data_IF_316502555369
#
_entry.id   IF_316502555369
#
_cell.length_a   1.000
_cell.length_b   1.000
_cell.length_c   1.000
_cell.angle_alpha   90.00
_cell.angle_beta   90.00
_cell.angle_gamma   90.00
#
_symmetry.space_group_name_H-M   'P 1'
#
loop_
_entity.id
_entity.type
_entity.pdbx_description
1 polymer ?
#
# COMPACT_ATOMS: atom_id res chain seq x y z
N UNK A 1 21.57 -33.07 -9.44
CA UNK A 1 20.15 -32.02 -10.13
C UNK A 1 19.52 -31.50 -8.49
N UNK A 2 19.32 -30.00 -8.74
CA UNK A 2 18.90 -29.60 -7.38
C UNK A 2 17.12 -29.78 -7.25
N UNK A 3 17.19 -30.37 -6.06
CA UNK A 3 15.59 -30.63 -5.94
C UNK A 3 14.64 -29.31 -6.13
N UNK A 4 13.97 -29.35 -6.25
CA UNK A 4 12.54 -28.44 -6.21
C UNK A 4 11.69 -28.65 -4.95
N UNK A 5 11.66 -27.51 -4.33
CA UNK A 5 10.51 -27.43 -2.93
C UNK A 5 9.19 -27.98 -3.42
N UNK A 6 8.35 -27.47 -4.34
CA UNK A 6 6.88 -27.52 -4.46
C UNK A 6 7.16 -27.53 -6.29
N UNK A 7 5.99 -28.41 -6.43
CA UNK A 7 5.68 -28.90 -8.19
C UNK A 7 4.26 -28.82 -7.92
N UNK A 8 3.41 -27.70 -8.68
CA UNK A 8 2.38 -28.16 -8.63
C UNK A 8 1.63 -28.16 -10.27
N UNK A 9 0.97 -29.04 -10.65
CA UNK A 9 0.52 -29.78 -11.53
C UNK A 9 0.33 -31.82 -11.66
N UNK A 10 -0.56 -31.37 -12.92
CA UNK A 10 -0.82 -30.86 -14.26
C UNK A 10 -2.25 -29.62 -13.99
N UNK A 11 -1.80 -28.80 -14.68
CA UNK A 11 -3.28 -27.32 -14.45
C UNK A 11 -3.44 -26.69 -15.45
N UNK A 12 -4.21 -26.39 -15.13
CA UNK A 12 -4.46 -24.86 -16.64
C UNK A 12 -3.35 -23.91 -15.91
N UNK A 13 -2.50 -23.62 -16.65
CA UNK A 13 -1.62 -22.63 -16.36
C UNK A 13 -2.02 -21.47 -17.16
N UNK A 14 -2.13 -19.72 -16.11
CA UNK A 14 -2.82 -18.87 -16.78
C UNK A 14 -2.02 -17.97 -16.62
N UNK A 15 -0.73 -17.38 -16.95
CA UNK A 15 0.26 -17.00 -16.38
C UNK A 15 0.53 -15.22 -16.59
N UNK A 16 -0.96 -14.93 -17.10
CA UNK A 16 -1.35 -13.26 -17.35
C UNK A 16 -0.75 -12.46 -18.59
N UNK A 17 0.60 -13.00 -18.80
CA UNK A 17 1.54 -12.24 -19.30
C UNK A 17 1.75 -12.89 -20.78
N UNK A 18 1.18 -14.55 -21.03
CA UNK A 18 0.98 -15.60 -21.92
C UNK A 18 -0.33 -15.98 -21.96
N UNK A 19 -0.03 -16.77 -23.14
CA UNK A 19 -1.42 -17.24 -23.29
C UNK A 19 -1.18 -18.12 -22.50
N UNK A 20 -3.04 -19.11 -21.54
CA UNK A 20 -2.80 -20.20 -21.05
C UNK A 20 -2.38 -21.62 -21.26
N UNK A 21 -1.57 -22.44 -21.02
CA UNK A 21 -1.83 -23.95 -21.34
C UNK A 21 -1.80 -24.44 -20.31
N UNK A 22 -1.75 -26.11 -20.69
CA UNK A 22 -1.69 -27.04 -19.36
C UNK A 22 -0.10 -27.64 -19.61
N UNK A 23 0.09 -27.28 -18.18
CA UNK A 23 1.18 -27.78 -17.58
C UNK A 23 1.43 -27.25 -15.77
N UNK A 24 2.59 -26.99 -15.60
CA UNK A 24 3.27 -27.24 -14.58
C UNK A 24 3.87 -25.96 -14.10
N UNK A 25 3.55 -26.12 -12.57
CA UNK A 25 4.75 -24.51 -11.95
C UNK A 25 5.44 -25.12 -10.49
N UNK A 26 7.06 -24.85 -10.93
CA UNK A 26 7.86 -25.18 -9.40
C UNK A 26 8.52 -23.99 -8.44
N UNK A 27 8.57 -24.51 -7.70
CA UNK A 27 8.87 -23.38 -6.99
C UNK A 27 10.79 -24.05 -5.91
N UNK A 28 10.97 -23.21 -5.94
CA UNK A 28 12.43 -23.42 -5.17
C UNK A 28 13.49 -21.93 -4.46
N UNK A 29 13.50 -22.20 -3.05
CA UNK A 29 14.04 -21.53 -2.27
C UNK A 29 12.88 -19.97 -2.44
N UNK A 30 11.63 -20.69 -2.28
CA UNK A 30 10.64 -19.04 -2.44
C UNK A 30 10.26 -18.27 -3.46
N UNK A 31 11.09 -18.98 -4.64
CA UNK A 31 10.85 -18.33 -6.02
C UNK A 31 10.62 -19.22 -6.42
N UNK A 32 9.42 -18.85 -7.38
CA UNK A 32 8.83 -19.62 -9.34
C UNK A 32 10.25 -19.58 -9.89
N UNK A 33 10.79 -20.78 -10.28
CA UNK A 33 12.22 -21.65 -10.62
C UNK A 33 11.35 -22.09 -12.42
N UNK A 34 10.30 -22.79 -12.69
CA UNK A 34 10.04 -23.31 -14.05
C UNK A 34 8.52 -23.12 -13.57
N UNK A 35 8.13 -22.94 -14.90
CA UNK A 35 6.44 -22.59 -15.97
C UNK A 35 6.56 -22.93 -17.23
N UNK A 36 5.80 -24.37 -17.12
CA UNK A 36 6.01 -24.82 -18.45
C UNK A 36 5.11 -26.23 -18.79
N UNK A 37 5.10 -26.62 -19.79
CA UNK A 37 3.98 -27.59 -20.27
C UNK A 37 4.82 -28.95 -19.55
N UNK A 38 5.92 -28.98 -19.58
CA UNK A 38 6.55 -30.14 -18.86
C UNK A 38 7.14 -29.89 -17.86
N UNK A 39 7.23 -30.69 -16.66
CA UNK A 39 8.22 -30.83 -15.54
C UNK A 39 9.85 -30.43 -15.69
N UNK A 40 10.37 -29.86 -14.98
CA UNK A 40 11.66 -29.66 -15.17
C UNK A 40 12.71 -30.77 -15.18
N UNK A 41 11.68 -31.79 -14.66
CA UNK A 41 12.56 -33.03 -14.78
C UNK A 41 13.39 -33.34 -13.00
N UNK A 42 13.54 -32.07 -12.20
CA UNK A 42 14.36 -32.39 -11.24
C UNK A 42 13.42 -33.33 -10.12
N UNK A 43 13.58 -33.83 -9.58
CA UNK A 43 12.97 -34.07 -8.03
C UNK A 43 12.56 -33.29 -7.46
N UNK A 44 10.99 -33.16 -6.72
CA UNK A 44 10.42 -32.29 -6.00
C UNK A 44 10.46 -32.87 -4.48
N UNK A 45 10.65 -31.89 -3.62
CA UNK A 45 10.27 -32.14 -1.98
C UNK A 45 8.75 -32.77 -1.67
N UNK A 46 8.13 -31.97 -2.31
CA UNK A 46 6.24 -31.96 -2.40
C UNK A 46 5.82 -31.40 -3.73
N UNK A 47 4.74 -32.42 -4.20
CA UNK A 47 4.13 -32.38 -5.07
C UNK A 47 2.61 -32.38 -4.69
N UNK A 48 2.01 -31.41 -5.58
CA UNK A 48 0.26 -31.21 -5.56
C UNK A 48 -0.36 -31.32 -6.90
N UNK A 49 -1.10 -32.32 -7.21
CA UNK A 49 -1.71 -32.75 -7.88
C UNK A 49 -2.95 -31.59 -8.36
N UNK A 50 -2.74 -31.13 -9.36
CA UNK A 50 -3.51 -29.60 -9.28
C UNK A 50 -4.54 -30.15 -11.07
N UNK A 51 -4.98 -31.54 -11.07
CA UNK A 51 -5.54 -31.74 -12.66
C UNK A 51 -7.42 -30.92 -11.96
N UNK A 52 -7.49 -30.48 -13.23
CA UNK A 52 -8.90 -30.11 -13.56
C UNK A 52 -8.92 -29.19 -12.60
N UNK A 53 -7.68 -28.07 -12.39
CA UNK A 53 -7.94 -26.85 -11.90
C UNK A 53 -6.95 -25.80 -12.55
N UNK A 54 -6.76 -24.32 -12.06
CA UNK A 54 -6.44 -23.09 -12.93
C UNK A 54 -5.62 -22.82 -11.81
N UNK A 55 -4.31 -22.71 -12.48
CA UNK A 55 -3.40 -22.03 -11.56
C UNK A 55 -3.00 -20.34 -12.03
N UNK A 56 -3.16 -19.42 -11.50
CA UNK A 56 -3.24 -17.84 -11.72
C UNK A 56 -2.02 -17.26 -10.54
N UNK A 57 -1.15 -16.78 -11.04
CA UNK A 57 -0.54 -15.54 -10.46
C UNK A 57 -1.24 -15.18 -8.90
N UNK A 58 -0.91 -15.14 -7.81
CA UNK A 58 -1.74 -14.67 -6.63
C UNK A 58 -2.05 -12.94 -6.49
N UNK A 59 -3.14 -13.06 -6.11
CA UNK A 59 -3.20 -11.53 -5.92
C UNK A 59 -3.00 -10.89 -5.05
N UNK A 60 -2.25 -9.37 -5.01
CA UNK A 60 -1.71 -8.30 -4.69
C UNK A 60 -3.11 -7.30 -3.98
N UNK A 61 -3.21 -7.05 -2.90
CA UNK A 61 -4.27 -6.06 -1.98
C UNK A 61 -3.31 -5.19 -1.81
N UNK A 62 -3.69 -3.95 -2.67
CA UNK A 62 -2.79 -3.06 -2.82
C UNK A 62 -3.15 -1.91 -1.85
N UNK A 63 -4.64 -1.87 -1.40
CA UNK A 63 -4.90 -0.93 0.38
C UNK A 63 -5.72 -1.78 1.08
N UNK A 64 -5.52 -1.84 2.48
CA UNK A 64 -6.13 -2.75 3.56
C UNK A 64 -5.43 -2.31 4.59
N UNK A 65 -6.41 -1.73 5.41
CA UNK A 65 -6.12 -1.12 6.63
C UNK A 65 -6.33 -2.75 7.58
N UNK A 66 -5.05 -3.07 8.41
CA UNK A 66 -4.91 -4.55 8.78
C UNK A 66 -5.07 -4.09 9.95
N UNK A 67 -5.16 -2.48 10.98
CA UNK A 67 -5.50 -2.16 12.16
C UNK A 67 -7.13 -2.88 12.59
N UNK A 68 -7.83 -2.65 11.45
CA UNK A 68 -9.17 -2.05 11.74
C UNK A 68 -10.00 -3.24 11.32
N UNK A 69 -9.63 -4.68 11.22
CA UNK A 69 -10.46 -5.82 10.91
C UNK A 69 -11.25 -6.21 11.96
N UNK A 70 -10.67 -5.68 13.18
CA UNK A 70 -11.83 -5.97 14.18
C UNK A 70 -13.02 -4.69 14.39
N UNK A 71 -12.96 -4.00 13.62
CA UNK A 71 -13.98 -2.50 13.55
C UNK A 71 -14.63 -2.72 12.26
N UNK A 72 -15.12 -3.86 11.81
CA UNK A 72 -16.16 -4.44 11.00
C UNK A 72 -17.57 -4.07 11.58
N UNK A 73 -18.28 -3.48 10.54
CA UNK A 73 -19.50 -2.95 10.82
C UNK A 73 -19.64 -1.33 11.75
N UNK A 74 -18.59 -1.26 12.40
CA UNK A 74 -18.60 -0.26 12.95
C UNK A 74 -18.95 1.59 12.45
N UNK A 75 -18.90 1.50 11.13
CA UNK A 75 -18.53 2.77 10.47
C UNK A 75 -19.35 2.40 9.04
N UNK A 76 -20.09 1.50 9.12
CA UNK A 76 -21.07 1.51 7.54
C UNK A 76 -22.04 2.65 7.56
N UNK A 77 -22.29 3.25 6.24
CA UNK A 77 -23.47 4.07 5.94
C UNK A 77 -23.28 5.23 6.17
N UNK A 78 -21.87 6.03 6.63
CA UNK A 78 -21.63 7.23 6.65
C UNK A 78 -20.78 7.98 5.85
N UNK A 79 -20.73 9.52 5.75
CA UNK A 79 -19.66 10.07 4.65
C UNK A 79 -18.36 9.88 5.58
N UNK A 80 -17.30 10.18 4.53
CA UNK A 80 -16.10 9.82 4.74
C UNK A 80 -15.44 10.63 5.84
N UNK A 81 -16.25 12.29 6.28
CA UNK A 81 -16.01 12.98 7.35
C UNK A 81 -16.00 12.89 8.63
N UNK A 82 -17.31 11.98 8.89
CA UNK A 82 -18.44 11.64 9.74
C UNK A 82 -17.41 9.83 10.19
N UNK A 83 -17.20 9.60 8.63
CA UNK A 83 -16.80 8.28 8.92
C UNK A 83 -14.50 8.41 10.00
N UNK A 84 -14.20 9.39 9.40
CA UNK A 84 -12.91 9.86 10.52
C UNK A 84 -13.31 10.11 11.70
N UNK A 85 -13.73 11.17 11.75
CA UNK A 85 -13.98 11.55 13.21
C UNK A 85 -14.54 11.08 14.17
N UNK A 86 -15.58 10.46 14.29
CA UNK A 86 -16.77 9.56 14.70
C UNK A 86 -16.39 8.84 15.04
N UNK A 87 -15.84 8.07 13.66
CA UNK A 87 -15.81 6.17 14.01
C UNK A 87 -14.46 5.70 13.92
N UNK A 88 -13.97 6.01 12.78
CA UNK A 88 -12.56 5.56 12.99
C UNK A 88 -11.30 5.85 13.52
N UNK A 89 -11.14 7.32 13.90
CA UNK A 89 -10.09 8.02 14.77
C UNK A 89 -10.34 7.44 16.31
N UNK A 90 -11.85 7.34 16.99
CA UNK A 90 -11.71 6.99 18.05
C UNK A 90 -11.90 5.53 18.14
N UNK A 91 -12.01 4.98 17.75
CA UNK A 91 -11.68 3.62 17.12
C UNK A 91 -9.87 3.16 17.12
N UNK A 92 -9.47 3.83 16.32
CA UNK A 92 -7.71 3.76 16.35
C UNK A 92 -7.28 4.11 17.44
N UNK A 93 -7.76 4.77 18.09
CA UNK A 93 -7.23 5.82 19.24
C UNK A 93 -7.27 4.51 20.44
N UNK A 94 -8.55 4.02 20.76
CA UNK A 94 -8.44 2.86 21.64
C UNK A 94 -7.79 1.52 21.42
N UNK A 95 -7.49 1.05 19.99
CA UNK A 95 -6.72 0.04 19.75
C UNK A 95 -5.84 -0.09 20.64
N UNK A 96 -4.99 -1.23 21.62
CA UNK A 96 -3.65 -1.36 21.73
C UNK A 96 -3.13 -1.58 20.80
N UNK A 97 -1.46 -1.77 21.14
CA UNK A 97 -0.91 -2.71 20.46
C UNK A 97 -0.93 -3.78 20.41
N UNK A 98 -1.91 -4.87 21.34
CA UNK A 98 -2.12 -6.18 21.35
C UNK A 98 -3.35 -6.13 20.39
N UNK A 99 -4.28 -5.33 20.16
CA UNK A 99 -5.40 -5.75 19.37
C UNK A 99 -5.07 -5.17 18.24
N UNK A 100 -4.06 -4.50 17.50
CA UNK A 100 -3.46 -4.22 16.11
C UNK A 100 -3.06 -5.46 16.10
N UNK A 101 -2.13 -6.17 16.92
CA UNK A 101 -1.36 -7.29 16.35
C UNK A 101 -2.30 -8.53 16.01
N UNK A 102 -3.27 -9.21 17.01
CA UNK A 102 -4.54 -9.98 16.68
C UNK A 102 -5.42 -8.97 15.38
N UNK A 103 -5.59 -8.08 15.11
CA UNK A 103 -6.45 -7.28 14.19
C UNK A 103 -5.50 -7.86 12.33
N UNK A 104 -3.78 -7.80 12.70
CA UNK A 104 -3.63 -7.71 11.62
C UNK A 104 -3.21 -9.10 11.04
N UNK A 105 -2.96 -10.33 11.94
CA UNK A 105 -3.11 -11.87 11.82
C UNK A 105 -4.37 -12.30 11.68
N UNK A 106 -5.59 -11.68 11.93
CA UNK A 106 -6.69 -11.89 11.47
C UNK A 106 -7.44 -11.64 10.08
N UNK A 107 -6.78 -10.29 9.69
CA UNK A 107 -6.97 -9.72 8.44
C UNK A 107 -5.60 -10.82 7.43
N UNK A 108 -4.32 -10.73 7.70
CA UNK A 108 -3.79 -11.50 6.91
C UNK A 108 -4.16 -12.82 6.92
N UNK A 109 -4.58 -13.84 7.31
CA UNK A 109 -5.10 -14.94 7.72
C UNK A 109 -6.21 -14.92 6.22
N UNK A 110 -7.45 -14.26 6.27
CA UNK A 110 -8.53 -13.68 5.78
C UNK A 110 -8.09 -13.84 4.25
N UNK A 111 -6.84 -12.45 4.29
CA UNK A 111 -6.33 -12.43 2.56
C UNK A 111 -5.50 -13.49 2.53
N UNK A 112 -5.26 -14.54 3.19
CA UNK A 112 -4.26 -15.88 2.10
C UNK A 112 -5.64 -16.82 1.91
N UNK A 113 -6.69 -16.77 2.32
CA UNK A 113 -7.57 -18.05 2.41
C UNK A 113 -8.24 -17.53 0.92
N UNK A 114 -8.45 -15.94 0.70
CA UNK A 114 -8.77 -15.75 -0.68
C UNK A 114 -7.39 -15.14 -2.00
N UNK A 115 -6.88 -15.65 -1.56
CA UNK A 115 -5.70 -15.80 -2.87
C UNK A 115 -4.53 -14.91 -2.48
N UNK A 116 -4.80 -13.55 -1.61
CA UNK A 116 -4.19 -12.85 -1.53
C UNK A 116 -2.48 -13.01 -0.53
N UNK A 117 -1.75 -12.80 -1.67
CA UNK A 117 -0.06 -12.95 -0.83
C UNK A 117 0.69 -11.74 -0.66
N UNK A 118 0.03 -10.55 -0.84
CA UNK A 118 0.67 -9.30 -0.36
C UNK A 118 -0.19 -8.47 -0.32
N UNK A 119 -0.23 -7.35 0.88
CA UNK A 119 -0.94 -6.22 1.35
C UNK A 119 -0.36 -4.91 0.79
N UNK A 120 -1.12 -4.20 1.05
CA UNK A 120 0.05 -2.71 1.28
C UNK A 120 -0.76 -2.12 2.19
N UNK A 121 -0.52 -1.90 3.25
CA UNK A 121 -0.96 -1.16 4.37
C UNK A 121 -0.89 0.25 4.40
N UNK A 122 -1.79 1.07 4.13
CA UNK A 122 -1.62 2.74 4.42
C UNK A 122 -1.59 2.87 5.63
N UNK A 123 -1.24 2.22 7.14
CA UNK A 123 -0.89 2.51 8.00
C UNK A 123 -1.68 2.57 9.02
N UNK A 124 -1.19 2.26 10.02
CA UNK A 124 -1.96 2.33 11.74
C UNK A 124 -1.38 3.03 12.68
N UNK A 125 -1.88 2.70 13.75
CA UNK A 125 -1.32 3.55 15.18
C UNK A 125 -0.29 2.97 15.62
N UNK A 126 -0.62 1.20 15.96
CA UNK A 126 0.55 -0.11 16.48
C UNK A 126 1.40 -0.88 15.70
N UNK A 127 2.04 0.07 14.87
CA UNK A 127 2.67 -0.70 13.78
C UNK A 127 3.69 -2.01 14.32
N UNK A 128 4.09 -1.86 15.39
CA UNK A 128 4.65 -2.86 15.87
C UNK A 128 3.90 -3.81 16.25
N UNK A 129 2.86 -3.81 16.56
CA UNK A 129 1.86 -5.24 16.35
C UNK A 129 1.26 -5.34 15.52
N UNK A 130 0.85 -4.71 14.54
CA UNK A 130 0.69 -5.01 13.11
C UNK A 130 1.59 -6.10 12.29
N UNK A 131 3.02 -5.50 12.77
CA UNK A 131 4.24 -5.97 12.07
C UNK A 131 4.14 -7.58 12.42
N UNK A 132 4.03 -7.98 13.79
CA UNK A 132 4.07 -9.10 14.27
C UNK A 132 3.45 -9.91 13.97
N UNK A 133 1.61 -9.93 13.90
CA UNK A 133 0.50 -10.01 13.30
C UNK A 133 1.06 -10.50 11.94
N UNK A 134 1.14 -9.90 10.91
CA UNK A 134 1.35 -10.30 9.59
C UNK A 134 3.12 -11.17 9.50
N UNK A 135 3.86 -11.21 10.26
CA UNK A 135 4.55 -11.73 10.25
C UNK A 135 4.46 -13.21 10.75
N UNK A 136 3.85 -13.29 11.84
CA UNK A 136 3.27 -14.72 11.95
C UNK A 136 2.48 -15.38 11.55
N UNK A 137 1.75 -14.78 10.17
CA UNK A 137 0.96 -14.99 9.33
C UNK A 137 1.46 -15.67 7.88
N UNK A 138 2.97 -14.90 8.20
CA UNK A 138 3.98 -15.41 7.21
C UNK A 138 3.67 -14.49 5.17
N UNK A 139 2.25 -13.42 5.46
CA UNK A 139 2.06 -12.85 4.12
C UNK A 139 3.02 -11.69 4.06
N UNK A 140 3.37 -11.40 2.34
CA UNK A 140 4.21 -10.61 2.48
C UNK A 140 3.44 -9.10 2.09
N UNK A 141 4.15 -7.92 3.09
CA UNK A 141 3.03 -6.62 3.93
C UNK A 141 4.51 -5.42 3.19
N UNK A 142 3.61 -4.44 2.46
CA UNK A 142 4.00 -2.92 2.86
C UNK A 142 3.75 -2.40 3.96
N UNK A 143 3.91 -2.16 4.79
CA UNK A 143 3.68 -1.72 6.19
C UNK A 143 3.87 -0.19 6.24
N UNK A 144 3.02 0.44 7.30
CA UNK A 144 3.64 1.88 7.53
C UNK A 144 2.69 2.21 8.43
N UNK A 145 2.55 3.30 9.20
CA UNK A 145 2.19 4.28 10.25
C UNK A 145 1.54 5.34 9.49
N UNK A 146 0.35 5.37 9.93
CA UNK A 146 -0.92 6.19 9.49
C UNK A 146 -0.12 7.58 10.13
N UNK A 147 0.06 9.05 9.40
CA UNK A 147 1.04 10.12 9.59
C UNK A 147 -0.11 11.51 9.57
N UNK A 148 0.31 12.28 10.55
CA UNK A 148 -0.87 13.29 10.41
C UNK A 148 0.33 14.43 11.04
N UNK A 149 0.76 15.95 10.53
CA UNK A 149 1.32 16.43 11.57
C UNK A 149 -0.02 18.33 11.29
N UNK A 150 -0.76 18.00 10.36
CA UNK A 150 -1.94 19.72 10.55
C UNK A 150 -3.21 19.21 10.25
N UNK A 151 -4.13 20.33 10.05
CA UNK A 151 -5.39 20.40 10.05
C UNK A 151 -6.34 19.93 11.69
N UNK A 152 -7.61 20.10 11.42
CA UNK A 152 -8.62 20.67 12.24
C UNK A 152 -9.12 18.94 12.19
N UNK A 153 -9.66 17.98 13.83
CA UNK A 153 -10.12 17.28 14.33
C UNK A 153 -8.94 16.32 14.31
N UNK A 154 -8.10 16.66 14.62
CA UNK A 154 -6.90 15.43 15.11
C UNK A 154 -7.11 15.02 16.41
N UNK A 155 -7.21 13.79 16.60
CA UNK A 155 -7.36 12.99 18.20
C UNK A 155 -5.60 13.59 18.78
N UNK A 156 -6.09 14.12 20.03
CA UNK A 156 -4.78 14.72 21.07
C UNK A 156 -3.58 13.81 21.36
N UNK A 157 -4.25 12.72 20.65
CA UNK A 157 -2.91 11.75 21.27
C UNK A 157 -2.04 11.29 19.40
N UNK A 158 -2.50 12.37 18.43
CA UNK A 158 -1.96 12.44 16.99
C UNK A 158 -1.19 13.82 17.09
N UNK A 159 -1.22 14.62 17.92
CA UNK A 159 -0.67 15.95 17.84
C UNK A 159 0.42 16.51 17.71
N UNK A 160 1.09 15.57 16.46
CA UNK A 160 2.67 15.74 16.20
C UNK A 160 3.03 16.06 15.35
N UNK A 161 4.18 17.20 15.51
CA UNK A 161 5.38 17.91 14.55
C UNK A 161 5.36 16.78 13.60
N UNK A 162 5.74 17.64 12.30
CA UNK A 162 6.72 17.00 11.33
C UNK A 162 7.39 16.25 11.88
N UNK A 163 8.74 16.84 12.52
CA UNK A 163 10.13 16.49 12.92
C UNK A 163 9.67 14.86 13.82
N UNK A 164 8.58 14.84 14.52
CA UNK A 164 8.41 14.03 15.30
C UNK A 164 7.71 12.81 14.46
N UNK A 165 6.84 13.42 13.49
CA UNK A 165 6.25 12.23 12.39
C UNK A 165 7.26 11.56 12.05
N UNK A 166 8.01 12.41 11.10
CA UNK A 166 9.09 11.91 10.61
C UNK A 166 9.90 10.86 11.29
N UNK A 167 10.70 11.25 12.06
CA UNK A 167 11.88 10.80 13.49
C UNK A 167 10.89 8.95 13.79
N UNK A 168 9.59 9.21 13.90
CA UNK A 168 9.17 7.93 14.32
C UNK A 168 8.82 6.75 13.06
N UNK A 169 8.65 7.51 11.71
CA UNK A 169 8.55 6.59 10.64
C UNK A 169 9.85 6.35 10.50
N UNK A 170 10.66 6.65 10.82
CA UNK A 170 12.14 6.26 10.38
C UNK A 170 12.51 5.68 11.10
N UNK A 171 12.34 5.19 12.67
CA UNK A 171 12.89 4.24 13.66
C UNK A 171 11.85 2.87 12.93
N UNK A 172 11.01 3.52 12.82
CA UNK A 172 9.86 1.93 12.54
C UNK A 172 10.41 1.37 11.24
N UNK A 173 11.27 2.36 10.54
CA UNK A 173 11.41 1.43 8.77
C UNK A 173 12.92 1.09 9.93
N UNK A 174 13.98 1.53 9.88
CA UNK A 174 15.28 0.84 10.85
C UNK A 174 14.40 -0.53 11.24
N UNK A 175 13.44 -0.74 11.85
CA UNK A 175 12.99 -1.66 12.80
C UNK A 175 12.41 -2.87 11.83
N UNK A 176 11.55 -2.66 10.77
CA UNK A 176 10.96 -3.54 10.08
C UNK A 176 11.38 -3.20 8.75
N UNK A 177 11.72 -2.21 8.35
CA UNK A 177 12.12 -2.56 6.51
C UNK A 177 13.26 -3.80 6.24
N UNK A 178 12.58 -5.24 5.25
CA UNK A 178 13.55 -5.92 5.28
C UNK A 178 13.30 -7.00 6.35
N UNK A 179 12.85 -7.10 7.61
CA UNK A 179 12.47 -8.40 8.31
C UNK A 179 11.92 -9.19 7.74
N UNK A 180 11.90 -10.22 7.25
CA UNK A 180 11.16 -11.05 6.61
C UNK A 180 10.69 -10.97 5.50
N UNK A 181 9.37 -11.27 5.46
CA UNK A 181 8.39 -10.74 4.36
C UNK A 181 7.69 -9.58 4.87
N UNK A 182 8.40 -8.50 5.71
CA UNK A 182 7.85 -7.32 5.74
C UNK A 182 8.95 -6.09 4.58
N UNK A 183 8.17 -5.27 4.12
CA UNK A 183 8.70 -3.71 3.98
C UNK A 183 7.83 -2.47 4.82
N UNK A 184 8.87 -1.72 4.84
CA UNK A 184 8.14 -0.26 5.39
C UNK A 184 7.76 0.46 3.92
N UNK A 185 6.70 0.90 4.48
CA UNK A 185 6.00 1.62 3.39
C UNK A 185 6.08 3.72 4.24
N UNK A 186 6.36 4.84 3.79
CA UNK A 186 6.03 5.58 4.56
C UNK A 186 4.86 6.48 3.96
N UNK A 187 3.81 6.48 5.15
CA UNK A 187 2.59 6.70 4.70
C UNK A 187 2.18 8.13 5.41
N UNK A 188 1.33 8.45 4.49
CA UNK A 188 0.52 10.05 5.15
C UNK A 188 -0.98 10.06 5.08
N UNK A 189 -1.80 10.31 5.79
CA UNK A 189 -3.06 10.17 6.32
C UNK A 189 -4.03 10.15 4.55
N UNK A 190 -4.42 11.84 4.83
CA UNK A 190 -5.34 12.80 3.96
C UNK A 190 -4.34 13.81 4.19
N UNK A 191 -4.82 14.28 2.73
CA UNK A 191 -4.56 16.12 1.84
C UNK A 191 -4.84 17.21 2.59
N UNK A 192 -5.93 16.55 3.78
CA UNK A 192 -6.33 17.45 5.21
C UNK A 192 -5.65 17.76 5.82
N UNK A 193 -5.23 16.72 5.94
CA UNK A 193 -4.47 16.34 7.69
C UNK A 193 -2.63 16.38 7.27
N UNK A 194 -2.51 16.76 6.30
CA UNK A 194 -0.82 16.56 6.09
C UNK A 194 0.01 18.11 5.46
N UNK A 195 0.97 18.45 6.35
CA UNK A 195 1.66 19.63 5.17
C UNK A 195 2.34 19.70 4.31
N UNK A 196 2.80 20.41 3.38
CA UNK A 196 3.00 19.91 2.21
C UNK A 196 4.80 20.09 2.68
N UNK A 197 4.75 20.63 3.97
CA UNK A 197 6.67 19.62 4.49
C UNK A 197 6.19 18.39 4.96
N UNK A 198 5.48 17.86 5.46
CA UNK A 198 5.34 16.99 5.67
C UNK A 198 5.36 15.69 4.24
N UNK A 199 4.96 15.83 3.39
CA UNK A 199 4.54 15.07 2.13
C UNK A 199 5.90 15.06 1.32
N UNK A 200 6.44 16.13 1.28
CA UNK A 200 7.80 16.26 0.73
C UNK A 200 9.12 15.74 1.41
N UNK A 201 9.01 15.65 2.43
CA UNK A 201 10.09 14.89 3.40
C UNK A 201 9.37 13.51 3.30
N UNK A 202 8.15 13.08 3.48
CA UNK A 202 8.04 11.70 3.47
C UNK A 202 8.37 11.04 2.03
N UNK A 203 8.52 11.62 0.55
CA UNK A 203 8.60 11.41 -0.57
C UNK A 203 9.88 11.19 -0.39
N UNK A 204 10.90 11.91 -0.30
CA UNK A 204 12.07 12.19 -0.04
C UNK A 204 12.89 10.79 0.73
N UNK A 205 12.27 11.00 1.89
CA UNK A 205 12.62 9.80 2.88
C UNK A 205 12.18 7.90 2.26
N UNK A 206 11.31 8.25 1.32
CA UNK A 206 10.67 6.73 0.59
C UNK A 206 11.61 6.70 -0.48
N UNK A 207 12.06 7.43 -1.14
CA UNK A 207 12.74 7.23 -2.31
C UNK A 207 14.63 7.44 -1.90
N UNK A 208 14.97 7.59 -0.78
CA UNK A 208 16.14 7.30 0.05
C UNK A 208 16.05 5.63 0.58
N UNK A 209 15.14 5.24 0.61
CA UNK A 209 14.59 4.09 1.45
C UNK A 209 14.41 2.60 0.62
N UNK A 210 14.66 3.43 -0.89
CA UNK A 210 14.33 2.97 -2.01
C UNK A 210 12.55 1.70 -1.94
N UNK A 211 12.28 2.41 -1.08
CA UNK A 211 10.53 2.06 -0.60
C UNK A 211 9.23 3.02 -1.84
N UNK A 212 8.46 3.20 -1.28
CA UNK A 212 7.17 3.87 -1.34
C UNK A 212 6.47 4.63 -0.47
N UNK A 213 5.83 5.77 -1.13
CA UNK A 213 5.04 6.53 -0.35
C UNK A 213 3.47 6.47 -0.69
N UNK A 214 2.59 6.03 0.59
CA UNK A 214 1.59 5.86 0.44
C UNK A 214 1.01 6.74 0.63
N UNK A 215 -0.50 7.55 0.46
CA UNK A 215 -1.26 8.50 1.09
C UNK A 215 -3.13 8.21 0.02
N UNK A 216 -4.11 8.69 0.94
CA UNK A 216 -5.39 8.53 0.36
C UNK A 216 -5.42 9.87 -0.04
N UNK A 217 -5.79 9.86 -1.39
CA UNK A 217 -6.19 11.22 -2.15
C UNK A 217 -7.60 10.76 -2.99
N UNK A 218 -7.78 11.86 -3.52
CA UNK A 218 -9.19 12.27 -4.44
C UNK A 218 -10.28 10.91 -4.12
N UNK A 219 -10.61 10.99 -2.13
CA UNK A 219 -11.29 9.82 -2.14
C UNK A 219 -12.93 11.26 -2.40
N UNK A 220 -12.90 12.01 -1.73
CA UNK A 220 -14.29 12.72 -2.40
C UNK A 220 -14.14 14.35 -2.74
N UNK A 221 -15.05 14.95 -3.38
CA UNK A 221 -14.82 16.72 -4.07
C UNK A 221 -14.00 17.05 -3.01
N UNK A 222 -14.54 17.22 -1.40
CA UNK A 222 -13.69 18.67 -0.60
C UNK A 222 -12.49 18.42 -0.35
N UNK A 223 -11.71 17.57 -0.96
CA UNK A 223 -10.32 17.92 -1.04
C UNK A 223 -9.74 18.43 -2.19
N UNK A 224 -10.47 18.93 -3.03
CA UNK A 224 -10.31 19.65 -4.30
C UNK A 224 -10.16 21.21 -3.77
N UNK A 225 -11.08 21.16 -2.81
CA UNK A 225 -11.81 22.63 -2.61
C UNK A 225 -10.67 23.23 -1.46
N UNK A 226 -10.17 22.47 -0.68
CA UNK A 226 -9.19 22.21 0.61
C UNK A 226 -7.82 22.64 -0.24
N UNK A 227 -7.24 21.76 -1.07
CA UNK A 227 -6.24 22.02 -2.15
C UNK A 227 -6.50 23.42 -2.49
N UNK A 228 -7.43 24.30 -3.35
CA UNK A 228 -7.82 25.42 -3.78
C UNK A 228 -7.74 26.75 -2.38
N UNK A 229 -8.05 26.55 -1.66
CA UNK A 229 -8.38 27.01 -0.65
C UNK A 229 -6.98 27.44 0.09
N UNK A 230 -6.66 26.32 0.49
CA UNK A 230 -5.18 26.20 0.95
C UNK A 230 -3.93 26.23 0.50
N UNK A 231 -3.51 25.76 -0.52
CA UNK A 231 -2.72 26.06 -1.44
C UNK A 231 -2.57 26.58 -2.71
N UNK A 232 -3.81 27.24 -3.24
CA UNK A 232 -3.71 27.87 -4.24
C UNK A 232 -3.03 29.44 -4.08
N UNK A 233 -3.03 29.68 -2.62
CA UNK A 233 -2.11 31.12 -2.09
C UNK A 233 -0.56 30.96 -2.16
N UNK A 234 -0.10 29.78 -1.79
CA UNK A 234 0.82 29.37 -1.70
C UNK A 234 2.07 29.33 -3.18
N UNK A 235 1.17 28.90 -4.12
CA UNK A 235 1.52 28.94 -5.58
C UNK A 235 2.31 30.30 -5.91
N UNK A 236 1.59 31.40 -5.69
CA UNK A 236 2.41 32.44 -5.87
C UNK A 236 3.49 33.38 -5.36
N UNK A 237 3.44 32.55 -4.29
CA UNK A 237 4.99 33.30 -3.04
C UNK A 237 5.98 32.15 -3.10
N UNK A 238 6.14 30.66 -3.89
CA UNK A 238 7.00 30.11 -3.92
C UNK A 238 7.62 29.61 -5.14
N UNK A 239 6.63 29.89 -5.92
CA UNK A 239 7.34 29.95 -7.73
C UNK A 239 8.37 31.10 -7.98
N UNK A 240 8.46 32.24 -7.25
CA UNK A 240 9.31 33.29 -7.58
C UNK A 240 10.79 33.21 -7.20
N UNK A 241 11.04 32.16 -6.29
CA UNK A 241 12.22 32.05 -6.02
C UNK A 241 13.50 30.87 -5.88
N UNK A 242 13.72 29.64 -6.62
CA UNK A 242 13.90 28.88 -7.13
C UNK A 242 13.54 28.30 -8.41
N UNK A 243 13.89 28.52 -9.21
CA UNK A 243 13.84 28.17 -10.43
C UNK A 243 15.63 27.74 -11.14
N UNK A 244 15.72 26.59 -10.25
CA UNK A 244 17.14 25.63 -10.49
C UNK A 244 16.54 23.96 -10.09
N UNK A 245 16.47 23.07 -11.09
CA UNK A 245 16.58 21.54 -11.18
C UNK A 245 15.38 21.00 -10.32
N UNK A 246 14.65 20.23 -11.21
CA UNK A 246 13.88 19.30 -10.46
C UNK A 246 12.44 19.56 -10.49
N UNK A 247 11.58 19.38 -11.73
CA UNK A 247 10.31 19.56 -11.73
C UNK A 247 9.40 18.28 -11.45
N UNK A 248 9.23 18.09 -9.89
CA UNK A 248 8.07 17.39 -9.31
C UNK A 248 6.79 18.02 -9.86
N UNK A 249 6.01 17.46 -10.99
CA UNK A 249 4.61 17.83 -11.28
C UNK A 249 3.87 16.77 -10.26
N UNK A 250 2.60 17.73 -9.13
CA UNK A 250 1.81 17.26 -8.58
C UNK A 250 1.05 16.34 -9.41
N UNK A 251 0.21 15.03 -9.41
CA UNK A 251 -0.48 14.56 -9.99
C UNK A 251 -2.08 15.77 -10.23
N UNK A 252 -2.36 16.56 -9.64
CA UNK A 252 -3.06 17.13 -9.18
C UNK A 252 -3.61 18.48 -9.67
N UNK A 253 -3.13 18.67 -11.27
CA UNK A 253 -3.47 19.59 -12.39
C UNK A 253 -4.64 19.11 -13.02
N UNK A 254 -5.32 18.50 -13.26
CA UNK A 254 -6.84 18.43 -14.19
C UNK A 254 -7.25 16.91 -14.43
N UNK A 255 -8.14 16.49 -13.52
CA UNK A 255 -9.23 15.74 -14.45
C UNK A 255 -10.81 16.49 -14.87
N UNK A 256 -10.76 17.28 -15.97
CA UNK A 256 -11.70 18.21 -16.04
C UNK A 256 -11.51 19.85 -17.10
N UNK A 257 -10.93 19.47 -18.10
CA UNK A 257 -11.52 20.18 -19.09
C UNK A 257 -10.16 20.25 -20.56
N UNK A 258 -10.65 19.60 -21.93
CA UNK A 258 -10.32 19.76 -22.65
C UNK A 258 -9.83 21.02 -23.21
N UNK A 259 -8.18 21.13 -23.40
CA UNK A 259 -7.52 21.61 -24.37
C UNK A 259 -5.86 21.05 -24.27
N UNK A 260 -4.99 20.35 -25.17
CA UNK A 260 -4.16 20.05 -25.42
C UNK A 260 -3.37 20.95 -25.21
N UNK A 261 -2.12 20.76 -23.86
CA UNK A 261 -0.81 21.63 -24.69
C UNK A 261 0.25 20.35 -24.16
N UNK A 262 1.31 19.82 -24.70
CA UNK A 262 2.39 19.29 -24.62
C UNK A 262 3.18 19.23 -24.05
N UNK A 263 4.06 18.59 -23.21
CA UNK A 263 5.59 18.84 -22.49
C UNK A 263 5.50 18.49 -20.76
N UNK A 264 6.42 16.96 -21.12
CA UNK A 264 7.56 16.90 -20.33
C UNK A 264 6.54 15.76 -19.09
N UNK A 265 7.06 14.18 -19.74
CA UNK A 265 7.46 13.41 -18.44
C UNK A 265 9.03 12.70 -19.37
N UNK A 266 10.33 13.22 -18.72
CA UNK A 266 10.95 11.88 -19.03
C UNK A 266 10.31 10.63 -17.90
N UNK A 267 10.15 9.19 -17.97
CA UNK A 267 10.56 8.02 -17.90
C UNK A 267 10.70 8.64 -16.36
N UNK A 268 9.98 7.86 -15.51
CA UNK A 268 9.91 6.68 -14.00
C UNK A 268 8.10 6.25 -14.28
N UNK A 269 7.71 5.13 -14.59
CA UNK A 269 6.41 4.27 -15.05
C UNK A 269 5.80 4.54 -13.52
N UNK A 270 4.57 5.54 -13.70
CA UNK A 270 3.36 4.83 -13.08
C UNK A 270 1.97 5.24 -13.28
N UNK A 271 1.61 4.29 -13.71
CA UNK A 271 0.71 3.76 -14.88
C UNK A 271 -0.39 3.98 -13.68
N UNK A 272 -0.82 5.01 -13.64
CA UNK A 272 -2.69 5.27 -13.20
C UNK A 272 -3.27 4.70 -14.50
N UNK A 273 -3.87 3.24 -13.89
CA UNK A 273 -4.95 2.90 -14.74
C UNK A 273 -6.34 2.84 -14.65
N UNK A 274 -7.03 4.10 -14.77
CA UNK A 274 -8.21 4.30 -14.50
C UNK A 274 -8.99 3.49 -15.36
N UNK A 275 -9.98 2.40 -14.70
CA UNK A 275 -11.31 2.05 -15.28
C UNK A 275 -12.11 2.78 -15.69
N UNK A 276 -12.81 2.84 -16.89
CA UNK A 276 -13.76 3.10 -17.16
C UNK A 276 -15.06 2.59 -16.65
N UNK A 277 -16.39 3.39 -16.80
CA UNK A 277 -17.82 2.92 -16.21
C UNK A 277 -18.39 2.39 -17.04
N UNK A 278 -19.16 1.28 -17.03
CA UNK A 278 -19.92 1.16 -17.91
C UNK A 278 -21.07 2.21 -18.09
N UNK A 279 -21.48 2.09 -19.19
CA UNK A 279 -22.55 2.91 -19.71
C UNK A 279 -24.19 2.14 -19.31
#
# INVERSE_FOLDING_TARGET
>A
VSMVDLRVGPALVVPVTAAPFTGWVEATGGEITHVGPEPSGAPAREEYDAAGRIVIPAFVNTHCHTSQQLGRGVADDVDLLTWLHERIWPYEVALTEADSEISALACAVEQIRNGCTLIADPGGRHVDGMARGLAAAGIRALLGRSTMDSGEGRPAADQESTVEVLGRQDELAARWHGVGRLRFSYTLRTIFNNSDELIVATIERARALGTVAQMHVAEIPEENEHVRRTRARQRCATWSGSARSGRTCWPYTRCGSTTRRSGCWPSAAARCRTTPRPT
#
